data_IF_950744663268
#
_entry.id   IF_950744663268
#
_cell.length_a   1.000
_cell.length_b   1.000
_cell.length_c   1.000
_cell.angle_alpha   90.00
_cell.angle_beta   90.00
_cell.angle_gamma   90.00
#
_symmetry.space_group_name_H-M   'P 1'
#
loop_
_entity.id
_entity.type
_entity.pdbx_description
1 polymer ?
#
# COMPACT_ATOMS: atom_id res chain seq x y z
N UNK A 1 5.02 -16.74 -7.45
CA UNK A 1 5.05 -15.90 -6.73
C UNK A 1 6.08 -16.01 -6.09
N UNK A 2 6.37 -14.82 -5.61
CA UNK A 2 7.73 -14.66 -5.16
C UNK A 2 7.32 -13.50 -3.68
N UNK A 3 8.49 -13.15 -2.74
CA UNK A 3 8.53 -12.47 -1.74
C UNK A 3 9.40 -11.39 -1.71
N UNK A 4 8.24 -10.33 -1.20
CA UNK A 4 8.78 -8.95 -0.68
C UNK A 4 8.54 -8.27 -0.20
N UNK A 5 9.13 -7.19 -0.11
CA UNK A 5 9.39 -6.15 1.06
C UNK A 5 8.78 -4.87 0.67
N UNK A 6 7.89 -4.22 1.31
CA UNK A 6 7.92 -2.42 0.89
C UNK A 6 8.45 -1.85 2.47
N UNK A 7 9.60 -0.87 1.59
CA UNK A 7 10.00 -0.25 2.35
C UNK A 7 9.86 1.62 1.84
N UNK A 8 10.09 2.10 2.74
CA UNK A 8 10.51 3.67 3.05
C UNK A 8 11.71 3.66 3.36
N UNK A 9 12.52 5.02 2.47
CA UNK A 9 13.33 5.96 2.75
C UNK A 9 14.64 4.57 3.00
N UNK A 10 14.76 3.39 2.45
CA UNK A 10 15.61 2.33 3.21
C UNK A 10 17.01 2.83 3.26
N UNK A 11 17.75 2.32 4.39
CA UNK A 11 18.96 1.97 4.55
C UNK A 11 20.18 1.21 3.31
N UNK A 12 21.28 1.34 2.96
CA UNK A 12 21.83 0.42 2.11
C UNK A 12 21.81 -1.16 2.99
N UNK A 13 21.79 -0.96 4.70
CA UNK A 13 21.83 -1.98 5.62
C UNK A 13 20.58 -2.28 5.69
N UNK A 14 19.73 -1.79 6.17
CA UNK A 14 17.92 -2.45 5.57
C UNK A 14 17.81 -2.97 4.54
N UNK A 15 18.43 -2.50 3.27
CA UNK A 15 18.10 -3.56 2.00
C UNK A 15 19.42 -4.70 1.91
N UNK A 16 20.50 -4.61 2.22
CA UNK A 16 21.01 -6.01 2.69
C UNK A 16 20.17 -7.23 3.64
N UNK A 17 19.14 -6.77 5.12
CA UNK A 17 19.05 -7.31 5.75
C UNK A 17 17.57 -8.32 4.84
N UNK A 18 17.14 -7.10 4.29
CA UNK A 18 15.75 -7.71 3.37
C UNK A 18 16.66 -9.01 2.33
N UNK A 19 17.70 -8.77 1.69
CA UNK A 19 18.26 -9.26 1.35
C UNK A 19 18.93 -10.77 1.44
N UNK A 20 19.41 -10.65 2.62
CA UNK A 20 19.91 -11.78 3.56
C UNK A 20 18.38 -12.75 3.72
N UNK A 21 17.48 -11.85 4.11
CA UNK A 21 15.88 -12.56 4.59
C UNK A 21 15.43 -13.11 3.65
N UNK A 22 16.15 -13.57 2.51
CA UNK A 22 15.37 -14.20 1.49
C UNK A 22 14.37 -13.48 0.16
N UNK A 23 14.19 -11.82 0.68
CA UNK A 23 13.12 -10.83 -0.28
C UNK A 23 14.33 -10.87 -1.11
N UNK A 24 13.53 -10.97 -3.11
CA UNK A 24 14.10 -11.24 -4.37
C UNK A 24 13.51 -9.80 -4.64
N UNK A 25 12.76 -9.51 -4.21
CA UNK A 25 12.23 -7.78 -4.65
C UNK A 25 11.72 -6.82 -3.42
N UNK A 26 12.16 -5.54 -4.16
CA UNK A 26 11.37 -4.44 -2.57
C UNK A 26 10.05 -3.18 -3.63
N UNK A 27 9.54 -3.11 -2.92
CA UNK A 27 8.53 -1.96 -2.89
C UNK A 27 8.97 -0.74 -2.43
N UNK A 28 9.52 0.85 -3.43
CA UNK A 28 10.02 1.52 -3.00
C UNK A 28 9.34 2.26 -2.68
N UNK A 29 9.12 3.29 -1.32
CA UNK A 29 8.45 4.62 -0.98
C UNK A 29 9.30 5.51 -0.87
N UNK A 30 9.65 6.05 -1.42
CA UNK A 30 11.20 7.20 -2.07
C UNK A 30 10.29 8.79 -1.44
N UNK A 31 10.13 9.05 -0.35
CA UNK A 31 9.78 10.42 0.06
C UNK A 31 10.62 11.51 0.83
N UNK A 32 10.53 13.02 0.21
CA UNK A 32 11.55 13.58 0.85
C UNK A 32 12.71 13.37 0.45
N UNK A 33 13.37 12.89 -0.60
CA UNK A 33 14.68 12.28 -1.36
C UNK A 33 14.70 14.10 -2.56
N UNK A 34 16.34 13.76 -2.72
CA UNK A 34 16.62 14.51 -3.68
C UNK A 34 16.68 13.75 -5.06
N UNK A 35 15.49 12.77 -5.60
CA UNK A 35 14.62 12.58 -6.36
C UNK A 35 13.85 13.10 -6.90
N UNK A 36 13.45 14.27 -6.29
CA UNK A 36 12.06 14.86 -6.37
C UNK A 36 12.70 16.52 -7.22
N UNK A 37 12.65 16.64 -8.44
CA UNK A 37 13.20 18.43 -8.60
C UNK A 37 11.70 19.64 -7.96
N UNK A 38 12.05 20.71 -8.00
CA UNK A 38 11.06 21.66 -7.69
C UNK A 38 10.39 21.52 -7.95
N UNK A 39 8.71 21.54 -8.10
CA UNK A 39 7.50 21.34 -8.88
C UNK A 39 6.92 20.03 -8.94
N UNK A 40 7.75 19.22 -8.27
CA UNK A 40 7.39 17.40 -7.96
C UNK A 40 7.99 16.57 -9.16
N UNK A 41 8.34 17.38 -9.86
CA UNK A 41 9.14 15.91 -10.98
C UNK A 41 10.08 15.24 -10.97
N UNK A 42 10.10 13.91 -10.71
CA UNK A 42 11.41 13.41 -10.95
C UNK A 42 12.47 13.93 -11.58
N UNK A 43 13.54 13.71 -11.09
CA UNK A 43 15.01 13.10 -11.97
C UNK A 43 15.00 11.73 -12.14
N UNK A 44 14.81 11.94 -13.36
CA UNK A 44 15.34 10.23 -14.67
C UNK A 44 16.72 9.69 -14.01
N UNK A 45 17.44 10.31 -14.01
CA UNK A 45 18.90 9.91 -13.62
C UNK A 45 19.27 9.54 -12.36
N UNK A 46 18.86 10.51 -11.34
CA UNK A 46 18.83 10.08 -9.76
C UNK A 46 17.80 8.78 -9.31
N UNK A 47 16.69 8.41 -10.32
CA UNK A 47 15.71 7.34 -10.32
C UNK A 47 16.49 5.90 -11.18
N UNK A 48 17.09 6.15 -11.64
CA UNK A 48 18.26 5.14 -12.30
C UNK A 48 19.33 4.62 -11.60
N UNK A 49 20.03 5.55 -10.86
CA UNK A 49 21.19 5.82 -10.33
C UNK A 49 20.76 5.10 -8.22
N UNK A 50 19.12 4.61 -8.34
CA UNK A 50 18.57 4.56 -7.13
C UNK A 50 18.33 3.51 -7.18
N UNK A 51 17.66 2.82 -8.22
CA UNK A 51 17.31 1.69 -8.99
C UNK A 51 18.51 0.83 -8.89
N UNK A 52 19.70 1.08 -9.57
CA UNK A 52 20.99 0.53 -10.11
C UNK A 52 21.94 0.32 -8.58
N UNK A 53 21.48 1.17 -7.55
CA UNK A 53 22.29 0.99 -6.14
C UNK A 53 21.12 -0.13 -5.40
N UNK A 54 20.41 -0.04 -5.37
CA UNK A 54 19.03 -0.97 -4.93
C UNK A 54 19.52 -2.46 -5.62
N UNK A 55 19.67 -2.37 -6.93
CA UNK A 55 19.71 -4.10 -7.82
C UNK A 55 21.54 -4.31 -7.06
N UNK A 56 22.70 -3.34 -6.73
CA UNK A 56 24.00 -3.78 -6.29
C UNK A 56 24.22 -4.03 -5.40
N UNK A 57 22.88 -4.30 -4.87
CA UNK A 57 22.82 -4.53 -2.84
C UNK A 57 21.49 -6.10 -2.83
N UNK A 58 21.75 -6.81 -4.20
CA UNK A 58 21.15 -8.01 -4.70
C UNK A 58 19.00 -8.21 -4.79
N UNK A 59 19.15 -6.99 -4.61
CA UNK A 59 17.57 -6.44 -4.87
C UNK A 59 16.34 -6.25 -5.85
N UNK A 60 15.66 -6.24 -6.18
CA UNK A 60 15.22 -5.90 -7.43
C UNK A 60 14.25 -4.79 -7.13
N UNK A 61 13.69 -3.18 -7.53
CA UNK A 61 12.71 -2.54 -7.17
C UNK A 61 11.48 -3.32 -8.14
N UNK A 62 10.68 -3.75 -7.94
CA UNK A 62 9.50 -4.61 -8.66
C UNK A 62 8.09 -3.29 -8.77
N UNK A 63 7.94 -2.47 -7.88
CA UNK A 63 7.03 -1.14 -7.73
C UNK A 63 7.38 0.19 -6.87
N UNK A 64 7.42 1.23 -7.32
CA UNK A 64 7.85 2.27 -6.89
C UNK A 64 6.56 3.04 -6.50
N UNK A 65 6.65 3.89 -5.44
CA UNK A 65 4.99 4.88 -5.56
C UNK A 65 5.32 6.21 -6.02
N UNK A 66 3.87 6.11 -6.73
CA UNK A 66 3.39 7.72 -7.08
C UNK A 66 2.32 8.40 -5.90
N UNK A 67 2.91 9.42 -5.57
CA UNK A 67 1.70 10.61 -4.55
C UNK A 67 0.73 11.02 -5.17
N UNK A 68 -0.23 10.36 -5.28
CA UNK A 68 -1.55 11.23 -5.77
C UNK A 68 -2.49 11.74 -4.69
N UNK A 69 -2.12 11.87 -3.43
CA UNK A 69 -2.89 12.01 -2.46
C UNK A 69 -3.78 13.74 -2.80
N UNK A 70 -2.40 14.66 -2.95
CA UNK A 70 -2.65 15.91 -3.26
C UNK A 70 -3.58 16.32 -4.25
N UNK A 71 -3.17 15.24 -5.39
CA UNK A 71 -4.35 15.63 -6.74
C UNK A 71 -5.63 15.44 -6.30
N UNK A 72 -6.03 14.17 -5.69
CA UNK A 72 -7.47 14.34 -5.21
C UNK A 72 -7.92 14.88 -4.62
N UNK A 73 -7.61 15.48 -3.24
CA UNK A 73 -7.78 16.63 -2.81
C UNK A 73 -8.22 17.88 -3.57
N UNK A 74 -7.46 18.27 -4.03
CA UNK A 74 -7.89 19.58 -4.88
C UNK A 74 -8.50 19.46 -6.09
N UNK A 75 -8.68 18.05 -6.55
CA UNK A 75 -9.73 17.59 -7.40
C UNK A 75 -11.35 18.03 -7.02
N UNK A 76 -11.56 18.16 -5.81
CA UNK A 76 -12.32 18.43 -4.83
C UNK A 76 -12.49 19.66 -4.51
N UNK A 77 -11.52 20.39 -4.51
CA UNK A 77 -11.34 21.89 -4.10
C UNK A 77 -11.23 22.77 -5.37
N UNK A 78 -9.88 22.35 -6.11
CA UNK A 78 -9.69 23.25 -7.34
C UNK A 78 -9.71 22.51 -8.84
N UNK A 79 -10.06 22.14 -9.82
CA UNK A 79 -9.70 21.42 -10.88
C UNK A 79 -8.84 21.78 -11.36
N UNK A 80 -8.77 23.17 -11.25
CA UNK A 80 -7.39 23.83 -12.35
C UNK A 80 -6.13 23.30 -11.90
N UNK A 81 -5.95 23.32 -10.36
CA UNK A 81 -4.83 23.05 -9.47
C UNK A 81 -4.51 21.64 -9.68
N UNK A 82 -5.47 20.85 -9.58
CA UNK A 82 -5.67 19.21 -9.64
C UNK A 82 -4.84 18.69 -11.03
N UNK A 83 -5.92 19.35 -12.67
CA UNK A 83 -5.15 18.86 -13.65
C UNK A 83 -3.54 19.41 -14.06
N UNK A 84 -2.98 20.60 -13.40
CA UNK A 84 -2.00 21.08 -13.90
C UNK A 84 -0.75 20.04 -12.75
N UNK A 85 -1.50 19.37 -11.25
CA UNK A 85 -0.65 18.11 -10.65
C UNK A 85 -0.57 16.99 -11.73
N UNK A 86 -1.86 16.78 -11.97
CA UNK A 86 -1.86 15.48 -12.86
C UNK A 86 -0.70 15.77 -13.93
N UNK A 87 -0.86 16.52 -14.69
CA UNK A 87 0.69 17.06 -15.54
C UNK A 87 2.13 16.38 -15.21
N UNK A 88 2.17 16.72 -14.12
CA UNK A 88 3.47 16.20 -13.25
C UNK A 88 3.52 14.83 -13.15
N UNK A 89 2.21 14.39 -12.41
CA UNK A 89 2.11 13.01 -12.49
C UNK A 89 2.53 11.85 -13.66
N UNK A 90 2.11 12.60 -14.89
CA UNK A 90 1.97 11.96 -16.03
C UNK A 90 3.45 12.01 -16.51
N UNK A 91 4.39 13.46 -16.47
CA UNK A 91 6.00 12.98 -16.68
C UNK A 91 6.42 12.22 -15.44
N UNK A 92 6.24 12.24 -14.46
CA UNK A 92 6.81 10.90 -13.61
C UNK A 92 6.44 9.76 -13.86
N UNK A 93 5.45 9.13 -14.47
CA UNK A 93 5.07 8.25 -15.10
C UNK A 93 6.09 7.29 -16.18
N UNK A 94 6.57 8.35 -17.30
CA UNK A 94 7.47 8.29 -18.18
C UNK A 94 8.88 8.42 -17.44
N UNK A 95 9.02 9.20 -16.49
CA UNK A 95 10.10 8.92 -15.83
C UNK A 95 10.67 7.96 -15.46
N UNK A 96 9.73 6.76 -14.58
CA UNK A 96 9.62 6.36 -14.05
C UNK A 96 10.33 4.68 -15.19
N UNK A 97 9.38 4.60 -16.36
CA UNK A 97 10.05 3.76 -17.65
C UNK A 97 11.39 4.62 -18.22
N UNK A 98 11.55 5.67 -18.14
CA UNK A 98 13.04 5.88 -18.94
C UNK A 98 14.36 5.01 -17.85
N UNK A 99 13.48 5.33 -16.66
CA UNK A 99 14.67 4.99 -15.67
C UNK A 99 14.96 3.38 -15.36
N UNK A 100 14.36 2.83 -15.90
CA UNK A 100 13.75 0.89 -16.10
C UNK A 100 12.88 0.42 -15.20
N UNK A 101 11.98 1.49 -14.70
CA UNK A 101 10.81 0.52 -13.62
C UNK A 101 10.04 0.37 -14.79
N UNK A 102 9.00 -0.83 -13.92
CA UNK A 102 7.64 -0.99 -14.79
C UNK A 102 6.22 -0.98 -14.19
N UNK A 103 6.43 -0.66 -13.06
CA UNK A 103 5.26 -0.60 -12.04
C UNK A 103 5.27 0.36 -11.39
N UNK A 104 4.09 1.59 -10.87
CA UNK A 104 4.21 2.20 -9.36
C UNK A 104 2.66 1.71 -9.11
N UNK A 105 3.03 2.38 -8.05
CA UNK A 105 1.60 2.07 -6.73
C UNK A 105 1.10 3.11 -6.43
N UNK A 106 0.12 3.45 -6.22
CA UNK A 106 -0.80 4.67 -5.74
C UNK A 106 -1.69 4.57 -4.78
N UNK A 107 -2.37 5.38 -3.80
CA UNK A 107 -3.05 4.76 -2.77
C UNK A 107 -3.77 6.33 -3.50
N UNK A 108 -5.52 6.04 -3.44
CA UNK A 108 -6.37 6.89 -3.12
C UNK A 108 -7.12 7.47 -1.86
N UNK A 109 -7.10 7.20 -0.71
CA UNK A 109 -6.84 7.69 0.35
C UNK A 109 -6.80 9.15 0.28
N UNK A 110 -7.52 9.57 0.62
CA UNK A 110 -8.16 11.15 1.01
C UNK A 110 -7.70 11.74 2.48
N UNK A 111 -7.94 10.71 3.21
CA UNK A 111 -7.49 10.82 5.08
C UNK A 111 -6.60 9.77 5.46
N UNK A 112 -5.76 9.75 6.51
CA UNK A 112 -5.73 8.65 7.21
C UNK A 112 -5.92 7.57 6.93
N UNK A 113 -4.70 6.50 7.11
CA UNK A 113 -5.38 4.76 7.56
C UNK A 113 -5.63 5.19 8.91
N UNK A 114 -7.38 4.65 8.95
CA UNK A 114 -7.92 5.44 10.23
C UNK A 114 -8.04 4.27 11.24
N UNK A 115 -7.24 4.33 12.37
CA UNK A 115 -7.19 3.43 13.53
C UNK A 115 -7.83 4.09 14.79
N UNK A 116 -8.34 3.61 15.62
CA UNK A 116 -8.95 4.14 16.70
C UNK A 116 -8.49 3.34 18.12
N UNK A 117 -7.48 2.91 18.22
CA UNK A 117 -6.91 2.45 19.35
C UNK A 117 -5.58 1.20 19.05
N UNK A 118 -5.38 0.74 20.53
CA UNK A 118 -4.13 -0.73 20.61
C UNK A 118 -4.85 -1.73 20.97
N UNK A 119 -4.83 -2.81 20.80
CA UNK A 119 -5.27 -3.81 21.50
C UNK A 119 -4.27 -4.49 22.07
N UNK A 120 -4.27 -5.19 23.16
CA UNK A 120 -3.00 -6.41 23.75
C UNK A 120 -3.41 -7.46 22.74
N UNK A 121 -2.38 -7.96 22.35
CA UNK A 121 -1.95 -9.40 21.86
C UNK A 121 -0.66 -10.36 22.60
N UNK A 122 -0.44 -11.55 21.85
CA UNK A 122 0.23 -12.49 22.18
C UNK A 122 1.63 -11.64 22.86
N UNK A 123 2.15 -12.23 23.98
CA UNK A 123 3.45 -11.80 24.61
C UNK A 123 3.48 -10.48 25.09
N UNK A 124 2.60 -9.22 25.41
CA UNK A 124 2.47 -7.68 25.56
C UNK A 124 2.78 -7.31 24.37
N UNK A 125 2.76 -7.62 23.48
CA UNK A 125 2.28 -6.82 21.96
C UNK A 125 1.35 -5.84 21.84
N UNK A 126 1.74 -4.91 20.86
CA UNK A 126 0.16 -3.91 20.84
C UNK A 126 -0.73 -4.19 19.49
N UNK A 127 -1.67 -4.77 19.41
CA UNK A 127 -2.09 -4.46 17.87
C UNK A 127 -2.92 -3.27 17.11
N UNK A 128 -2.13 -2.93 16.76
CA UNK A 128 -3.23 -1.83 16.05
C UNK A 128 -4.44 -1.66 15.45
N UNK A 129 -5.73 -1.01 15.81
CA UNK A 129 -6.75 -1.60 15.25
C UNK A 129 -8.04 -0.37 15.17
N UNK A 130 -9.12 -0.97 14.14
CA UNK A 130 -10.14 -0.35 14.38
C UNK A 130 -11.71 -1.01 14.73
N UNK A 131 -12.71 0.06 15.32
CA UNK A 131 -13.42 -0.14 16.19
C UNK A 131 -14.41 1.32 15.91
N UNK A 132 -15.38 0.76 15.55
CA UNK A 132 -16.50 1.97 15.33
C UNK A 132 -17.00 2.95 16.27
N UNK A 133 -17.48 1.64 17.10
CA UNK A 133 -18.15 2.11 18.50
C UNK A 133 -17.18 2.93 19.41
N UNK A 134 -15.76 3.19 19.42
CA UNK A 134 -14.40 3.90 19.75
C UNK A 134 -14.14 4.72 18.97
N UNK A 135 -14.85 5.21 17.93
CA UNK A 135 -14.37 6.10 16.93
C UNK A 135 -14.50 7.42 17.38
N UNK A 136 -13.65 8.20 17.40
CA UNK A 136 -14.25 9.36 18.14
C UNK A 136 -12.79 11.02 17.36
N UNK A 137 -12.75 12.05 16.51
CA UNK A 137 -11.55 12.54 15.94
C UNK A 137 -10.23 12.55 17.18
N UNK A 138 -10.76 12.52 18.10
CA UNK A 138 -9.46 12.32 19.29
C UNK A 138 -8.62 10.85 18.72
N UNK A 139 -9.59 9.66 18.68
CA UNK A 139 -8.31 8.46 18.86
C UNK A 139 -8.22 8.57 17.57
N UNK A 140 -8.96 9.30 16.38
CA UNK A 140 -8.82 9.08 15.40
C UNK A 140 -7.07 10.28 14.90
N UNK A 141 -7.48 10.90 15.51
CA UNK A 141 -5.91 12.11 15.29
C UNK A 141 -4.64 11.47 16.32
N UNK A 142 -4.72 10.58 17.10
CA UNK A 142 -4.07 9.93 17.99
C UNK A 142 -3.26 7.99 17.22
N UNK A 143 -4.52 7.76 16.75
CA UNK A 143 -4.19 6.37 16.23
C UNK A 143 -3.71 5.79 15.02
N UNK A 144 -4.34 6.83 13.93
CA UNK A 144 -4.69 6.96 12.91
C UNK A 144 -3.19 7.22 12.27
N UNK A 145 -2.60 6.52 11.31
CA UNK A 145 -1.43 7.21 10.17
C UNK A 145 -1.64 6.93 8.50
N UNK A 146 -0.44 8.18 8.13
CA UNK A 146 -0.47 7.88 6.74
C UNK A 146 -2.12 8.49 5.90
N UNK A 147 -2.10 9.69 5.56
CA UNK A 147 -3.10 10.13 4.63
C UNK A 147 -2.87 11.86 4.50
N UNK A 148 -2.91 12.54 3.44
CA UNK A 148 -2.70 13.77 2.98
C UNK A 148 -3.17 14.99 4.33
N UNK A 149 -4.11 14.68 4.72
CA UNK A 149 -5.19 15.64 5.81
C UNK A 149 -4.20 15.48 7.34
N UNK A 150 -3.69 14.81 7.77
CA UNK A 150 -3.04 14.45 8.90
C UNK A 150 -1.51 15.37 9.22
N UNK A 151 -1.02 15.93 10.51
CA UNK A 151 -0.31 16.28 10.51
C UNK A 151 0.56 15.27 11.17
N UNK A 152 1.84 15.66 10.63
CA UNK A 152 2.70 14.34 10.87
C UNK A 152 3.34 14.71 12.57
N UNK A 153 3.32 14.66 13.79
CA UNK A 153 4.70 14.80 14.81
C UNK A 153 6.03 14.43 14.47
N UNK A 154 6.59 14.93 14.81
CA UNK A 154 8.42 15.02 14.65
C UNK A 154 8.51 13.95 15.03
N UNK A 155 8.62 13.48 16.20
CA UNK A 155 8.82 12.64 17.14
C UNK A 155 8.03 10.61 16.53
N UNK A 156 7.62 10.16 15.34
CA UNK A 156 7.22 9.17 14.85
C UNK A 156 7.79 9.24 13.59
N UNK A 157 8.45 9.82 12.86
CA UNK A 157 9.61 9.79 12.02
C UNK A 157 10.66 9.11 12.12
N UNK A 158 11.26 9.26 12.99
CA UNK A 158 12.37 8.45 13.74
C UNK A 158 11.70 6.78 14.25
N UNK A 159 10.56 6.41 14.17
CA UNK A 159 10.02 5.31 14.29
C UNK A 159 9.75 4.12 13.41
N UNK A 160 10.51 4.51 12.17
CA UNK A 160 9.99 3.79 11.00
C UNK A 160 9.08 3.36 10.05
N UNK A 161 7.64 3.97 11.21
CA UNK A 161 6.30 4.20 10.90
C UNK A 161 6.16 4.92 9.71
N UNK A 162 5.84 4.22 8.61
CA UNK A 162 5.45 4.89 7.32
C UNK A 162 4.73 6.27 7.36
N UNK A 163 5.36 7.61 7.44
CA UNK A 163 5.47 8.82 7.35
C UNK A 163 5.23 9.50 6.38
N UNK A 164 3.83 9.54 5.47
CA UNK A 164 3.95 9.49 3.80
C UNK A 164 3.82 11.04 4.13
N UNK A 165 3.60 11.91 5.06
CA UNK A 165 2.96 13.53 4.49
C UNK A 165 4.27 14.52 5.34
N UNK A 166 5.61 14.61 4.38
CA UNK A 166 6.43 15.56 4.50
C UNK A 166 5.93 17.17 4.57
N UNK A 167 6.07 17.63 5.97
CA UNK A 167 6.02 18.57 5.99
C UNK A 167 5.05 19.84 5.43
N UNK A 168 4.29 19.58 4.64
CA UNK A 168 2.80 20.65 4.11
C UNK A 168 1.85 20.27 5.29
N UNK A 169 1.44 21.63 5.49
CA UNK A 169 0.07 21.89 6.26
C UNK A 169 -0.61 20.88 6.24
N UNK A 170 -1.54 20.09 6.92
CA UNK A 170 -2.35 19.46 7.21
C UNK A 170 -3.32 20.07 6.32
N UNK A 171 -4.21 19.78 4.71
CA UNK A 171 -4.65 20.16 3.95
C UNK A 171 -6.18 19.84 4.72
N UNK A 172 -6.96 20.60 5.24
CA UNK A 172 -8.56 20.13 5.47
C UNK A 172 -8.99 19.68 4.15
N UNK A 173 -9.88 18.52 4.53
CA UNK A 173 -9.98 17.39 3.97
C UNK A 173 -11.59 17.92 3.18
N UNK A 174 -12.16 18.22 2.75
CA UNK A 174 -13.46 19.26 1.87
C UNK A 174 -14.60 17.59 2.54
N UNK A 175 -15.89 17.45 2.88
CA UNK A 175 -16.67 16.31 2.78
C UNK A 175 -16.85 15.60 1.45
N UNK A 176 -16.57 14.75 1.64
CA UNK A 176 -15.81 13.59 0.30
C UNK A 176 -17.57 12.39 0.47
N UNK A 177 -18.39 12.99 -0.53
CA UNK A 177 -19.24 12.34 -0.82
C UNK A 177 -19.01 10.88 -1.77
N UNK A 178 -19.52 9.51 -2.08
CA UNK A 178 -19.84 8.52 -3.02
C UNK A 178 -19.76 9.05 -4.27
N UNK A 179 -20.94 9.95 -4.46
CA UNK A 179 -20.26 10.66 -5.63
C UNK A 179 -18.83 11.37 -6.24
N UNK A 180 -18.54 12.46 -5.22
CA UNK A 180 -17.40 13.17 -5.11
C UNK A 180 -16.02 11.75 -4.99
N UNK A 181 -16.20 11.37 -4.43
CA UNK A 181 -15.40 10.43 -4.11
C UNK A 181 -14.88 9.60 -5.92
N UNK A 182 -15.79 8.85 -6.05
CA UNK A 182 -15.77 8.46 -7.60
C UNK A 182 -15.59 9.51 -8.63
N UNK A 183 -16.25 10.39 -8.54
CA UNK A 183 -15.62 11.58 -9.72
C UNK A 183 -13.60 11.92 -9.33
N UNK A 184 -13.07 12.14 -8.20
CA UNK A 184 -11.45 12.47 -8.17
C UNK A 184 -11.07 11.34 -8.95
N UNK A 185 -11.79 9.85 -8.33
CA UNK A 185 -10.79 8.57 -8.96
C UNK A 185 -10.92 8.48 -10.38
N UNK A 186 -12.33 8.93 -10.87
CA UNK A 186 -12.27 9.12 -12.41
C UNK A 186 -12.01 9.90 -12.90
N UNK A 187 -11.30 11.03 -12.61
CA UNK A 187 -10.39 12.18 -12.86
C UNK A 187 -9.01 11.72 -12.68
N UNK A 188 -8.53 10.83 -12.03
CA UNK A 188 -7.14 10.33 -11.99
C UNK A 188 -6.95 9.13 -12.74
N UNK A 189 -7.89 8.08 -12.92
CA UNK A 189 -7.29 6.91 -13.79
C UNK A 189 -7.64 7.57 -15.19
N UNK A 190 -8.71 8.47 -15.83
CA UNK A 190 -8.41 9.24 -16.69
C UNK A 190 -7.32 10.00 -16.88
N UNK A 191 -6.49 10.53 -16.40
CA UNK A 191 -5.22 11.40 -16.64
C UNK A 191 -4.12 10.66 -16.67
N UNK A 192 -4.26 8.75 -15.85
CA UNK A 192 -3.31 8.47 -15.58
C UNK A 192 -3.03 7.35 -16.42
N UNK A 193 -4.12 6.79 -16.69
CA UNK A 193 -3.50 5.14 -16.83
C UNK A 193 -3.69 5.69 -18.69
N UNK A 194 -3.68 6.73 -19.58
CA UNK A 194 -3.07 6.60 -20.71
C UNK A 194 -1.73 7.25 -20.87
N UNK A 195 -1.24 7.72 -19.98
CA UNK A 195 -0.15 8.00 -19.70
C UNK A 195 0.81 7.01 -19.75
N UNK A 196 0.27 6.05 -18.75
CA UNK A 196 0.88 4.76 -17.91
C UNK A 196 1.25 3.33 -19.35
N UNK A 197 0.01 3.62 -20.28
CA UNK A 197 0.09 2.72 -21.09
C UNK A 197 0.95 2.95 -22.28
N UNK A 198 1.30 4.71 -22.79
CA UNK A 198 2.34 4.82 -23.64
C UNK A 198 3.24 4.66 -23.03
N UNK A 199 4.16 4.73 -21.79
CA UNK A 199 5.05 4.36 -21.06
C UNK A 199 4.98 3.09 -21.18
N UNK A 200 4.40 2.14 -20.90
CA UNK A 200 4.45 0.67 -20.69
C UNK A 200 4.59 0.14 -18.85
N UNK A 201 3.93 1.15 -17.96
CA UNK A 201 3.95 1.14 -16.75
C UNK A 201 2.50 0.29 -15.75
N UNK A 202 2.73 -0.67 -15.74
CA UNK A 202 1.41 -1.14 -14.51
C UNK A 202 1.25 -0.16 -13.40
N UNK A 203 0.21 0.73 -12.95
CA UNK A 203 -0.36 1.14 -11.98
C UNK A 203 -1.40 0.43 -11.05
N UNK A 204 -0.73 0.30 -10.02
CA UNK A 204 -1.30 -0.47 -8.77
C UNK A 204 -2.19 0.36 -7.84
N UNK A 205 -3.53 0.37 -7.72
CA UNK A 205 -4.64 0.75 -6.98
C UNK A 205 -4.63 0.66 -5.64
N UNK A 206 -4.40 1.31 -4.32
CA UNK A 206 -4.32 0.40 -3.21
C UNK A 206 -6.06 1.10 -2.99
N UNK A 207 -6.80 -0.11 -2.05
CA UNK A 207 -7.88 -0.12 -1.91
C UNK A 207 -8.23 1.09 -0.71
N UNK A 208 -8.97 1.34 -0.33
CA UNK A 208 -9.26 2.15 1.10
C UNK A 208 -9.20 1.29 2.60
N UNK A 209 -8.58 1.90 3.45
CA UNK A 209 -8.26 1.24 4.37
C UNK A 209 -8.58 2.67 5.56
N UNK A 210 -9.43 1.86 6.59
CA UNK A 210 -10.49 0.57 6.31
C UNK A 210 -11.44 0.91 5.53
N UNK A 211 -12.47 0.20 5.15
CA UNK A 211 -14.05 0.36 4.86
C UNK A 211 -14.66 1.36 5.92
N UNK A 212 -15.19 2.39 5.63
CA UNK A 212 -16.30 2.88 6.14
C UNK A 212 -17.50 2.39 6.67
N UNK A 213 -18.17 3.03 7.38
CA UNK A 213 -19.50 2.43 7.74
C UNK A 213 -20.50 3.38 6.83
N UNK A 214 -21.74 2.83 5.97
CA UNK A 214 -22.40 3.54 5.79
C UNK A 214 -23.12 4.87 5.82
N UNK A 215 -22.64 5.98 4.74
CA UNK A 215 -22.89 7.69 5.44
C UNK A 215 -21.04 7.78 5.49
N UNK A 216 -20.39 7.18 5.82
CA UNK A 216 -19.05 7.84 5.85
C UNK A 216 -18.96 7.69 7.36
N UNK A 217 -17.30 7.82 7.71
CA UNK A 217 -16.74 8.89 9.03
C UNK A 217 -16.19 10.45 8.97
N UNK A 218 -16.58 10.63 9.71
CA UNK A 218 -16.47 12.37 9.66
C UNK A 218 -16.37 12.98 8.53
N UNK A 219 -17.72 13.13 7.48
CA UNK A 219 -17.69 13.98 6.78
C UNK A 219 -17.07 12.76 5.35
N UNK A 220 -16.41 12.25 5.43
CA UNK A 220 -15.61 11.24 4.23
C UNK A 220 -16.28 9.36 3.96
N UNK A 221 -16.63 9.50 2.97
CA UNK A 221 -16.99 8.20 2.39
C UNK A 221 -16.13 7.33 1.99
N UNK A 222 -15.60 6.46 2.18
CA UNK A 222 -14.92 5.66 1.26
C UNK A 222 -15.48 4.38 0.17
N UNK A 223 -15.19 4.56 -1.04
CA UNK A 223 -15.96 3.92 -2.21
C UNK A 223 -15.06 2.76 -2.44
N UNK A 224 -13.90 2.95 -2.20
CA UNK A 224 -12.90 1.26 -2.79
C UNK A 224 -12.88 0.84 -1.26
N UNK A 225 -14.03 0.96 -0.54
CA UNK A 225 -14.41 -0.15 0.77
C UNK A 225 -14.60 -1.43 0.46
N UNK A 226 -15.06 -2.16 -0.73
CA UNK A 226 -15.97 -3.19 -1.26
C UNK A 226 -15.63 -4.08 -2.22
N UNK A 227 -15.60 -5.15 -2.75
CA UNK A 227 -15.58 -5.64 -3.98
C UNK A 227 -15.78 -4.62 -4.66
N UNK A 228 -17.61 -4.72 -4.94
CA UNK A 228 -18.23 -3.88 -5.45
C UNK A 228 -17.56 -2.69 -6.18
N UNK A 229 -17.17 -1.35 -5.31
CA UNK A 229 -16.17 -0.82 -5.30
C UNK A 229 -14.80 -0.83 -6.02
N UNK A 230 -14.16 -2.10 -5.75
CA UNK A 230 -12.70 -2.40 -6.26
C UNK A 230 -13.16 -3.03 -8.00
N UNK A 231 -14.17 -4.05 -8.13
CA UNK A 231 -14.66 -3.84 -9.38
C UNK A 231 -15.09 -1.97 -10.16
N UNK A 232 -16.05 -1.47 -9.47
CA UNK A 232 -16.42 -0.29 -10.36
C UNK A 232 -14.64 0.25 -10.24
N UNK A 233 -13.83 0.60 -9.93
CA UNK A 233 -12.47 1.40 -10.16
C UNK A 233 -11.93 0.98 -11.45
N UNK A 234 -11.58 -0.89 -11.21
CA UNK A 234 -11.23 -1.51 -12.52
C UNK A 234 -11.85 -0.99 -13.51
N UNK A 235 -12.95 -1.35 -13.40
CA UNK A 235 -13.91 -0.99 -14.51
C UNK A 235 -14.31 0.76 -15.52
N UNK A 236 -13.17 1.65 -14.88
CA UNK A 236 -12.77 2.60 -15.14
C UNK A 236 -11.94 2.57 -16.54
N UNK A 237 -11.36 1.75 -16.29
CA UNK A 237 -10.41 1.66 -17.82
C UNK A 237 -10.26 -0.13 -18.19
N UNK A 238 -10.34 -0.68 -19.14
CA UNK A 238 -9.93 -1.95 -20.07
C UNK A 238 -8.45 -1.94 -19.96
N UNK A 239 -7.76 -1.18 -20.14
CA UNK A 239 -5.91 -1.27 -19.67
C UNK A 239 -5.46 -2.26 -18.96
N UNK A 240 -4.99 -2.98 -19.67
CA UNK A 240 -4.04 -4.24 -18.78
C UNK A 240 -2.98 -3.67 -17.80
N UNK A 241 -2.29 -2.33 -17.86
CA UNK A 241 -1.97 -1.18 -17.22
C UNK A 241 -2.40 -0.60 -15.71
N UNK A 242 -3.77 -0.98 -16.06
CA UNK A 242 -4.79 -0.36 -14.86
C UNK A 242 -5.28 -1.54 -13.64
N UNK A 243 -4.28 -1.77 -12.36
CA UNK A 243 -4.75 -2.78 -11.60
C UNK A 243 -4.72 -2.93 -10.05
N UNK A 244 -4.62 -3.11 -9.14
CA UNK A 244 -4.90 -3.49 -7.62
C UNK A 244 -3.57 -3.53 -7.19
N UNK A 245 -3.24 -3.19 -6.63
CA UNK A 245 -2.12 -3.02 -5.02
C UNK A 245 -3.33 -3.66 -4.10
N UNK A 246 -3.20 -5.00 -3.96
CA UNK A 246 -4.09 -5.94 -3.37
C UNK A 246 -3.72 -5.79 -1.92
N UNK A 247 -4.10 -5.28 -0.94
CA UNK A 247 -3.80 -5.73 0.37
C UNK A 247 -5.15 -6.26 0.67
N UNK A 248 -4.41 -7.44 1.17
CA UNK A 248 -5.29 -8.98 1.64
C UNK A 248 -6.08 -8.38 2.59
N UNK A 249 -5.50 -7.94 3.85
CA UNK A 249 -5.86 -7.20 4.87
C UNK A 249 -6.80 -6.24 5.15
N UNK A 250 -6.69 -5.47 3.82
CA UNK A 250 -7.68 -3.80 4.23
C UNK A 250 -9.31 -5.18 3.21
N UNK A 251 -8.84 -5.75 2.13
CA UNK A 251 -10.29 -6.38 1.61
C UNK A 251 -10.55 -7.43 2.91
N UNK A 252 -9.72 -8.30 3.85
CA UNK A 252 -10.50 -8.61 5.33
C UNK A 252 -11.16 -7.84 6.14
N UNK A 253 -10.95 -6.38 6.31
CA UNK A 253 -11.77 -5.20 6.90
C UNK A 253 -12.92 -4.75 6.34
N UNK A 254 -13.45 -5.75 4.92
CA UNK A 254 -14.66 -5.30 4.26
C UNK A 254 -15.55 -6.31 4.74
N UNK A 255 -15.26 -7.40 5.48
CA UNK A 255 -16.43 -8.25 5.67
C UNK A 255 -16.27 -8.46 7.39
N UNK A 256 -17.93 -9.13 7.74
CA UNK A 256 -17.54 -9.64 8.74
C UNK A 256 -17.12 -11.15 9.20
N UNK A 257 -17.42 -11.56 7.95
CA UNK A 257 -16.12 -13.02 7.60
C UNK A 257 -15.69 -13.02 6.65
N UNK A 258 -14.14 -12.62 6.99
CA UNK A 258 -12.73 -12.24 6.24
C UNK A 258 -12.56 -13.30 5.54
N UNK A 259 -12.43 -14.34 5.80
CA UNK A 259 -11.89 -15.33 5.24
C UNK A 259 -12.71 -15.84 3.57
N UNK A 260 -13.78 -15.96 3.64
CA UNK A 260 -14.60 -16.43 2.77
C UNK A 260 -14.44 -15.23 1.95
N UNK A 261 -14.61 -13.92 2.31
CA UNK A 261 -14.29 -12.61 1.15
C UNK A 261 -13.41 -12.52 0.77
N UNK A 262 -11.95 -12.19 1.49
CA UNK A 262 -10.93 -12.38 0.79
C UNK A 262 -10.25 -13.62 -0.44
N UNK A 263 -11.10 -14.81 -0.30
CA UNK A 263 -11.14 -16.11 -1.52
C UNK A 263 -11.33 -15.73 -2.65
N UNK A 264 -12.26 -15.22 -2.30
CA UNK A 264 -13.45 -14.99 -3.60
C UNK A 264 -13.00 -13.33 -4.20
N UNK A 265 -12.53 -13.06 -3.46
CA UNK A 265 -11.75 -11.21 -4.09
C UNK A 265 -10.43 -11.70 -4.55
N UNK A 266 -9.89 -12.36 -4.23
CA UNK A 266 -8.49 -12.75 -5.10
C UNK A 266 -9.17 -14.03 -6.11
N UNK A 267 -9.86 -14.66 -6.67
CA UNK A 267 -9.84 -15.48 -7.20
C UNK A 267 -10.97 -14.23 -8.45
N UNK A 268 -11.59 -13.51 -7.87
CA UNK A 268 -11.42 -12.40 -9.13
C UNK A 268 -11.18 -11.80 -10.02
N UNK A 269 -10.28 -11.48 -8.67
CA UNK A 269 -9.39 -9.82 -9.44
C UNK A 269 -8.23 -10.51 -9.49
N UNK A 270 -7.46 -11.71 -9.14
CA UNK A 270 -5.86 -11.97 -9.66
C UNK A 270 -5.96 -11.80 -11.04
N UNK A 271 -5.86 -11.38 -11.96
CA UNK A 271 -5.49 -11.24 -13.35
C UNK A 271 -5.71 -9.60 -13.31
N UNK A 272 -5.72 -9.09 -12.68
CA UNK A 272 -5.54 -7.53 -12.22
C UNK A 272 -4.99 -7.14 -11.25
N UNK A 273 -4.74 -7.94 -10.51
CA UNK A 273 -3.55 -8.11 -9.16
C UNK A 273 -1.77 -7.69 -9.76
N UNK A 274 -1.35 -6.40 -9.45
CA UNK A 274 0.05 -6.35 -9.47
C UNK A 274 0.86 -6.50 -8.49
N UNK A 275 0.17 -6.41 -7.04
CA UNK A 275 0.99 -6.59 -6.27
C UNK A 275 0.08 -6.98 -5.16
N UNK A 276 0.55 -7.55 -3.76
CA UNK A 276 -0.10 -8.07 -2.70
C UNK A 276 0.35 -7.87 -1.42
N UNK A 277 -0.19 -6.85 -0.41
CA UNK A 277 0.10 -7.08 0.58
C UNK A 277 -0.78 -8.30 1.41
N UNK A 278 0.45 -8.93 2.02
CA UNK A 278 -0.07 -10.22 2.60
C UNK A 278 -0.24 -10.25 3.91
N UNK A 279 -0.65 -9.57 4.48
CA UNK A 279 -1.05 -9.43 5.84
C UNK A 279 -2.72 -9.44 6.61
N UNK A 280 -2.81 -10.21 7.80
CA UNK A 280 -3.76 -11.01 8.32
C UNK A 280 -4.26 -10.14 9.30
N UNK A 281 -5.97 -9.95 9.46
CA UNK A 281 -6.40 -9.74 10.76
C UNK A 281 -7.49 -10.41 11.41
N UNK A 282 -7.68 -9.80 12.32
CA UNK A 282 -8.77 -10.22 13.83
C UNK A 282 -9.32 -9.88 13.45
N UNK A 283 -10.99 -10.15 13.50
CA UNK A 283 -12.10 -9.67 13.48
C UNK A 283 -12.42 -9.37 11.52
N UNK A 284 -13.30 -8.08 11.58
CA UNK A 284 -13.23 -8.16 10.37
C UNK A 284 -14.13 -6.28 10.66
N UNK A 285 -15.03 -6.34 9.34
CA UNK A 285 -16.09 -5.03 9.12
C UNK A 285 -16.34 -4.41 10.37
N UNK A 286 -15.78 -3.05 10.62
CA UNK A 286 -16.16 -2.15 11.80
C UNK A 286 -15.75 -2.78 13.24
N UNK A 287 -14.46 -3.30 13.09
CA UNK A 287 -14.29 -4.32 14.51
C UNK A 287 -12.88 -4.97 14.12
N UNK A 288 -12.03 -4.73 14.09
CA UNK A 288 -10.30 -5.68 13.88
C UNK A 288 -9.08 -5.33 14.44
N UNK A 289 -8.43 -5.68 14.31
CA UNK A 289 -6.85 -5.67 14.30
C UNK A 289 -6.04 -6.28 13.86
N UNK A 290 -4.96 -5.44 13.61
CA UNK A 290 -3.63 -6.03 12.81
C UNK A 290 -2.85 -7.04 13.82
N UNK A 291 -3.09 -8.61 13.26
CA UNK A 291 -2.58 -8.76 14.03
C UNK A 291 -1.16 -9.89 13.35
N UNK A 292 -0.17 -10.48 14.00
CA UNK A 292 0.68 -11.69 13.62
C UNK A 292 -0.04 -12.09 11.89
N UNK A 293 0.66 -12.67 10.83
CA UNK A 293 0.22 -13.11 9.96
C UNK A 293 -1.01 -14.83 10.28
N UNK A 294 0.37 -15.37 11.31
CA UNK A 294 -0.20 -16.62 11.82
C UNK A 294 -1.58 -16.68 13.02
N UNK A 295 -2.30 -15.47 13.09
CA UNK A 295 -2.94 -15.30 14.32
C UNK A 295 -4.47 -14.53 13.63
N UNK A 296 -4.62 -14.50 12.48
CA UNK A 296 -5.49 -13.66 12.28
C UNK A 296 -7.01 -14.40 11.75
N UNK A 297 -8.05 -14.53 11.11
CA UNK A 297 -9.19 -14.83 10.73
C UNK A 297 -9.58 -15.24 9.34
N UNK A 298 -8.19 -14.82 8.30
CA UNK A 298 -7.65 -15.78 7.09
C UNK A 298 -6.85 -16.51 7.70
N UNK A 299 -7.13 -17.83 6.63
CA UNK A 299 -6.36 -19.06 6.31
C UNK A 299 -5.38 -18.62 5.19
N UNK A 300 -4.34 -18.16 5.91
CA UNK A 300 -3.22 -17.48 5.10
C UNK A 300 -2.24 -18.78 3.89
N UNK A 301 -2.50 -19.71 4.23
CA UNK A 301 -2.54 -21.59 3.73
C UNK A 301 -3.49 -21.28 2.36
N UNK A 302 -4.60 -20.71 2.61
CA UNK A 302 -5.76 -21.01 1.48
C UNK A 302 -5.34 -19.72 1.23
N UNK A 303 -5.10 -18.80 1.30
CA UNK A 303 -5.12 -17.68 0.59
C UNK A 303 -3.93 -17.98 -0.84
N UNK A 304 -2.51 -18.51 -0.14
CA UNK A 304 -1.69 -18.67 -1.03
C UNK A 304 -2.28 -19.69 -2.00
N UNK A 305 -3.10 -20.70 -1.49
CA UNK A 305 -3.75 -21.42 -2.54
C UNK A 305 -3.99 -21.06 -4.05
N UNK A 306 -5.20 -19.69 -3.29
CA UNK A 306 -6.19 -19.05 -4.00
C UNK A 306 -5.58 -18.21 -5.37
N UNK A 307 -4.02 -17.80 -4.68
CA UNK A 307 -3.50 -16.84 -5.38
C UNK A 307 -3.07 -17.43 -6.73
N UNK A 308 -2.31 -18.75 -6.29
CA UNK A 308 -2.15 -20.04 -6.91
C UNK A 308 -2.75 -20.37 -7.78
N UNK A 309 -4.35 -20.68 -7.62
CA UNK A 309 -5.12 -21.66 -8.54
C UNK A 309 -5.52 -20.18 -9.49
N UNK A 310 -5.59 -19.33 -9.23
CA UNK A 310 -6.05 -18.20 -9.35
C UNK A 310 -4.88 -17.29 -10.99
N UNK A 311 -3.82 -18.09 -10.80
CA UNK A 311 -2.77 -17.73 -12.04
C UNK A 311 -1.79 -16.52 -11.09
N UNK A 312 -1.90 -16.19 -9.98
CA UNK A 312 -1.17 -14.59 -9.96
C UNK A 312 -0.22 -15.29 -9.52
N UNK A 313 1.46 -14.58 -10.27
CA UNK A 313 2.54 -15.11 -10.32
C UNK A 313 3.73 -13.81 -9.24
N UNK A 314 3.16 -12.73 -9.05
CA UNK A 314 3.74 -11.42 -8.58
C UNK A 314 4.09 -11.49 -7.51
N UNK A 315 4.47 -10.32 -6.82
CA UNK A 315 5.15 -9.79 -5.28
C UNK A 315 4.00 -10.21 -3.88
N UNK A 316 4.35 -10.84 -2.77
CA UNK A 316 3.94 -11.10 -1.65
C UNK A 316 4.57 -10.13 -0.93
N UNK A 317 3.86 -9.50 -0.04
CA UNK A 317 4.66 -8.51 0.67
C UNK A 317 3.88 -8.31 2.63
N UNK A 318 4.67 -8.98 2.97
CA UNK A 318 3.95 -8.66 4.32
C UNK A 318 3.83 -7.34 4.73
N UNK A 319 2.73 -6.69 5.68
CA UNK A 319 2.64 -5.12 5.34
C UNK A 319 3.04 -4.75 6.83
N UNK A 320 1.68 -4.81 7.74
CA UNK A 320 1.83 -4.18 8.74
C UNK A 320 2.23 -5.50 9.67
N UNK A 321 2.75 -4.95 10.99
CA UNK A 321 3.13 -5.98 11.98
C UNK A 321 2.83 -5.46 13.54
N UNK A 322 2.44 -6.13 14.59
CA UNK A 322 2.37 -5.85 15.56
C UNK A 322 3.11 -4.34 16.30
N UNK A 323 3.03 -3.65 17.09
CA UNK A 323 3.70 -2.83 18.07
C UNK A 323 4.71 -3.16 19.07
N UNK A 324 5.81 -3.11 19.65
CA UNK A 324 6.57 -3.52 20.76
C UNK A 324 7.73 -2.39 21.73
N UNK A 325 7.65 -2.81 22.55
CA UNK A 325 8.92 -1.70 23.44
C UNK A 325 10.15 -2.53 22.67
N UNK A 326 10.02 -4.02 22.41
CA UNK A 326 11.46 -4.51 22.32
C UNK A 326 11.59 -5.21 20.97
N UNK A 327 10.64 -4.62 20.16
CA UNK A 327 10.99 -4.03 18.88
C UNK A 327 10.69 -3.06 17.95
N UNK A 328 11.31 -1.87 18.64
CA UNK A 328 10.59 -0.52 17.86
C UNK A 328 10.87 -0.08 16.80
N UNK A 329 12.06 -0.95 16.16
CA UNK A 329 11.83 -0.67 14.66
C UNK A 329 10.82 -1.54 13.96
N UNK A 330 10.38 -2.39 14.78
CA UNK A 330 9.41 -3.84 13.62
C UNK A 330 10.36 -5.02 13.21
N UNK A 331 11.68 -4.69 12.86
CA UNK A 331 12.62 -5.08 12.02
C UNK A 331 12.56 -6.87 12.21
N UNK A 332 12.23 -7.16 13.62
CA UNK A 332 12.18 -8.55 13.99
C UNK A 332 10.68 -9.08 13.82
N UNK A 333 9.68 -8.58 13.78
CA UNK A 333 8.63 -8.91 13.67
C UNK A 333 8.55 -9.00 11.81
N UNK A 334 8.87 -8.09 11.61
CA UNK A 334 8.83 -8.16 10.18
C UNK A 334 9.75 -9.42 9.64
N UNK A 335 10.82 -9.41 9.80
CA UNK A 335 11.65 -11.15 9.48
C UNK A 335 10.94 -12.00 10.16
N UNK A 336 9.75 -12.27 11.30
CA UNK A 336 8.96 -13.40 11.47
C UNK A 336 8.24 -13.28 9.93
N UNK A 337 7.35 -12.48 9.74
CA UNK A 337 6.24 -11.76 8.83
C UNK A 337 7.21 -12.13 7.40
N UNK A 338 8.05 -11.72 7.03
CA UNK A 338 9.04 -12.43 5.68
C UNK A 338 8.88 -14.19 5.85
N UNK A 339 9.41 -14.59 7.21
CA UNK A 339 9.98 -16.35 7.36
C UNK A 339 8.59 -16.74 6.97
N UNK A 340 7.62 -16.60 8.04
CA UNK A 340 6.18 -17.40 7.47
C UNK A 340 5.50 -17.25 6.31
N UNK A 341 5.82 -15.96 5.47
CA UNK A 341 5.29 -16.02 4.02
C UNK A 341 6.19 -17.13 2.96
N UNK A 342 7.47 -16.67 3.20
CA UNK A 342 8.31 -17.74 2.38
C UNK A 342 7.51 -19.46 2.95
N UNK A 343 7.87 -19.76 4.12
CA UNK A 343 7.19 -20.70 4.91
C UNK A 343 6.41 -21.24 3.96
N UNK A 344 5.29 -20.58 3.94
CA UNK A 344 3.91 -20.81 3.25
C UNK A 344 4.04 -20.90 1.08
N UNK A 345 5.04 -19.98 0.75
CA UNK A 345 5.50 -20.41 -0.41
C UNK A 345 6.04 -21.29 -0.60
N UNK A 346 6.95 -21.98 0.14
CA UNK A 346 7.85 -23.66 0.28
C UNK A 346 6.63 -24.10 -0.06
N UNK A 347 5.55 -24.29 1.04
CA UNK A 347 4.61 -25.37 1.14
C UNK A 347 3.60 -25.64 -0.01
N UNK A 348 3.34 -24.39 -0.68
CA UNK A 348 2.77 -24.46 -2.20
C UNK A 348 3.95 -24.60 -2.96
N UNK A 349 5.16 -25.02 -3.10
CA UNK A 349 5.65 -25.67 -4.35
C UNK A 349 6.68 -24.22 -4.75
N UNK A 350 6.77 -23.35 -4.55
CA UNK A 350 7.82 -22.02 -4.95
C UNK A 350 9.15 -22.36 -4.52
N UNK A 351 9.97 -22.39 -5.27
CA UNK A 351 11.22 -22.37 -4.99
C UNK A 351 11.95 -20.65 -4.96
N UNK A 352 12.29 -20.41 -4.29
CA UNK A 352 12.62 -18.92 -4.22
C UNK A 352 14.03 -18.54 -5.02
N UNK A 353 14.18 -17.94 -5.81
CA UNK A 353 15.32 -17.36 -6.51
C UNK A 353 16.21 -16.55 -5.22
N UNK A 354 17.20 -17.58 -4.41
CA UNK A 354 18.46 -16.65 -4.08
C UNK A 354 19.09 -16.18 -4.92
N UNK A 355 19.37 -14.99 -5.08
CA UNK A 355 20.35 -14.11 -5.40
C UNK A 355 21.31 -13.91 -4.59
N UNK A 356 22.94 -14.85 -5.34
CA UNK A 356 23.93 -14.53 -4.50
C UNK A 356 24.69 -13.53 -5.32
N UNK A 357 25.34 -12.41 -4.15
CA UNK A 357 26.46 -11.64 -4.54
C UNK A 357 27.52 -12.56 -5.32
N UNK A 358 27.73 -12.72 -6.48
CA UNK A 358 29.01 -13.08 -6.68
C UNK A 358 30.00 -11.88 -6.52
N UNK A 359 30.83 -11.81 -5.54
CA UNK A 359 32.30 -10.87 -5.29
C UNK A 359 33.05 -9.96 -6.54
#
# INVERSE_FOLDING_TARGET
MYIGEQLINPSAERLRLSAQLGVERVVIDNRGTDLVKPGGVWDVNKLREYREWVESLGLKIDLFALDVGSVLLDFLTDEVIARRQAEVLKQNIQIAADAGLTALKYNVQMVGITRTGLRPGRGGVQYSGFKLASYSPEADRQHSYWGVGYPTNQDEVDSGSSRLCGQKQAKEVPPVTEESGWRAIAFLVDQLVPAADKAGIRLACHPHDPAYPVGGLNGVEHVLGSIEGMRRCLALSDSPNHGLNFCQGTVAEMAPEPHAYVIRAIEEFAPRIFMVHFRNIKGGYLDFAEVFPDEGDVDMNEAIRAYQRSGYKGILCPDHVPLSDLDPNRERFMSFALGYTRGLLHAAGYQPKITTLTN
#
